data_IF_515326599864
#
_entry.id   IF_515326599864
#
_cell.length_a   1.000
_cell.length_b   1.000
_cell.length_c   1.000
_cell.angle_alpha   90.00
_cell.angle_beta   90.00
_cell.angle_gamma   90.00
#
_symmetry.space_group_name_H-M   'P 1'
#
loop_
_entity.id
_entity.type
_entity.pdbx_description
1 polymer ?
#
# COMPACT_ATOMS: atom_id res chain seq x y z
N UNK A 1 1.80 2.36 -1.10
CA UNK A 1 1.85 2.66 -2.33
C UNK A 1 2.30 2.65 -3.51
N UNK A 2 3.93 2.29 -3.14
CA UNK A 2 4.06 1.70 -4.26
C UNK A 2 3.80 0.66 -5.31
N UNK A 3 3.01 -0.29 -4.92
CA UNK A 3 2.41 -1.38 -5.48
C UNK A 3 1.33 -1.22 -6.45
N UNK A 4 0.94 0.13 -6.14
CA UNK A 4 -0.23 0.82 -6.55
C UNK A 4 0.06 1.40 -8.25
N UNK A 5 1.48 2.27 -7.99
CA UNK A 5 2.26 3.41 -9.20
C UNK A 5 2.86 2.07 -10.11
N UNK A 6 3.20 0.83 -9.54
CA UNK A 6 3.83 -0.09 -10.41
C UNK A 6 2.66 -0.85 -11.31
N UNK A 7 1.54 -1.23 -10.69
CA UNK A 7 0.24 -1.40 -11.73
C UNK A 7 0.03 -0.68 -12.43
N UNK A 8 -0.23 1.01 -12.27
CA UNK A 8 -0.59 2.04 -13.83
C UNK A 8 0.74 1.50 -14.45
N UNK A 9 2.01 1.73 -14.52
CA UNK A 9 3.11 1.82 -14.88
C UNK A 9 3.54 0.48 -16.19
N UNK A 10 2.72 -0.74 -15.24
CA UNK A 10 2.97 -2.07 -16.13
C UNK A 10 1.55 -1.92 -16.95
N UNK A 11 0.50 -1.51 -16.54
CA UNK A 11 -0.51 -1.43 -17.52
C UNK A 11 -0.24 -0.73 -18.84
N UNK A 12 0.05 0.47 -18.69
CA UNK A 12 0.99 1.51 -19.45
C UNK A 12 1.97 1.27 -20.94
N UNK A 13 2.30 -0.47 -20.24
CA UNK A 13 3.58 -1.32 -20.63
C UNK A 13 4.58 -0.96 -20.74
N UNK A 14 5.18 0.26 -19.24
CA UNK A 14 6.34 0.37 -18.95
C UNK A 14 6.67 -0.09 -17.93
N UNK A 15 8.37 -0.73 -17.92
CA UNK A 15 9.08 -1.55 -17.10
C UNK A 15 8.76 -0.73 -15.70
N UNK A 16 8.77 -0.74 -14.72
CA UNK A 16 9.20 0.18 -13.59
C UNK A 16 9.87 -0.17 -12.46
N UNK A 17 10.97 0.33 -12.38
CA UNK A 17 11.79 -0.60 -11.33
C UNK A 17 11.93 0.00 -9.97
N UNK A 18 11.20 -0.44 -8.82
CA UNK A 18 11.18 0.02 -7.45
C UNK A 18 11.95 0.80 -6.89
N UNK A 19 11.97 2.33 -6.47
CA UNK A 19 13.12 2.19 -5.41
C UNK A 19 13.13 1.46 -4.58
N UNK A 20 14.26 1.57 -3.89
CA UNK A 20 14.58 1.08 -2.24
C UNK A 20 14.09 1.27 -1.18
N UNK A 21 12.79 1.43 -0.64
CA UNK A 21 11.82 1.65 0.36
C UNK A 21 12.42 1.07 1.30
N UNK A 22 12.58 1.92 2.78
CA UNK A 22 12.53 1.12 3.83
C UNK A 22 10.84 0.41 4.32
N UNK A 23 10.91 -0.88 3.60
CA UNK A 23 10.01 -1.55 4.27
C UNK A 23 9.48 -1.77 6.15
N UNK A 24 9.08 -0.67 6.48
CA UNK A 24 8.86 -0.61 7.91
C UNK A 24 7.72 -1.55 7.82
N UNK A 25 7.26 -2.51 7.33
CA UNK A 25 6.90 -3.81 8.11
C UNK A 25 7.39 -4.37 9.10
N UNK A 26 7.93 -3.92 9.67
CA UNK A 26 8.63 -4.91 11.15
C UNK A 26 7.78 -6.21 11.26
N UNK A 27 8.15 -7.52 10.46
CA UNK A 27 7.55 -8.70 10.73
C UNK A 27 7.81 -9.07 12.05
N UNK A 28 8.70 -8.64 13.03
CA UNK A 28 8.93 -9.08 14.70
C UNK A 28 8.14 -8.11 15.44
N UNK A 29 7.00 -8.61 16.31
CA UNK A 29 6.34 -7.80 17.40
C UNK A 29 4.96 -7.97 17.01
N UNK A 30 4.41 -9.14 17.22
CA UNK A 30 3.23 -9.35 17.43
C UNK A 30 2.23 -8.83 18.80
N UNK A 31 2.49 -7.40 18.90
CA UNK A 31 1.95 -7.01 20.26
C UNK A 31 0.53 -6.64 19.73
N UNK A 32 -0.08 -7.55 20.53
CA UNK A 32 -1.88 -7.63 19.89
C UNK A 32 -2.63 -5.91 21.03
N UNK A 33 -1.90 -5.68 21.86
CA UNK A 33 -2.28 -4.66 22.53
C UNK A 33 -2.06 -2.77 21.78
N UNK A 34 -1.44 -3.07 21.15
CA UNK A 34 -1.04 -1.83 19.79
C UNK A 34 -2.09 -1.54 19.06
N UNK A 35 -3.28 -1.92 19.24
CA UNK A 35 -4.07 -1.59 18.24
C UNK A 35 -4.83 -0.17 18.94
N UNK A 36 -4.55 0.65 19.77
CA UNK A 36 -4.71 1.76 20.35
C UNK A 36 -3.75 2.92 19.96
N UNK A 37 -2.68 2.48 19.47
CA UNK A 37 -1.93 3.76 19.10
C UNK A 37 -1.94 4.08 17.88
N UNK A 38 -1.69 5.90 18.16
CA UNK A 38 -1.51 6.38 16.87
C UNK A 38 -1.03 5.42 15.88
N UNK A 39 -0.26 5.02 15.83
CA UNK A 39 0.33 4.50 14.63
C UNK A 39 -0.42 3.29 13.76
N UNK A 40 -1.25 2.62 14.29
CA UNK A 40 -2.20 1.87 13.97
C UNK A 40 -3.28 2.33 13.04
N UNK A 41 -3.85 3.64 13.58
CA UNK A 41 -4.46 4.65 12.99
C UNK A 41 -4.05 5.42 11.33
N UNK A 42 -2.51 5.18 11.93
CA UNK A 42 -1.55 5.42 9.88
C UNK A 42 -1.49 4.33 9.67
N UNK A 43 -1.50 3.45 9.71
CA UNK A 43 -1.99 2.15 8.87
C UNK A 43 -3.23 2.08 8.76
N UNK A 44 -4.21 2.30 9.21
CA UNK A 44 -5.42 2.18 9.16
C UNK A 44 -5.93 3.17 7.69
N UNK A 45 -5.44 4.50 7.80
CA UNK A 45 -5.73 5.38 6.66
C UNK A 45 -4.77 5.05 5.54
N UNK A 46 -3.31 4.55 5.42
CA UNK A 46 -3.17 3.90 4.87
C UNK A 46 -3.59 2.75 3.56
N UNK A 47 -4.28 1.65 4.25
CA UNK A 47 -5.13 0.74 4.32
C UNK A 47 -5.79 1.46 3.24
N UNK A 48 -7.35 2.35 3.96
CA UNK A 48 -8.51 2.66 3.24
C UNK A 48 -8.13 2.87 1.63
N UNK A 49 -6.86 4.51 2.18
CA UNK A 49 -6.61 4.69 0.92
C UNK A 49 -5.74 4.20 -0.25
N UNK A 50 -5.54 2.82 -0.37
CA UNK A 50 -5.19 1.81 -0.73
C UNK A 50 -6.04 1.15 -1.30
N UNK A 51 -7.06 0.70 0.07
CA UNK A 51 -8.66 0.08 -0.61
C UNK A 51 -9.38 1.01 -1.99
N UNK A 52 -9.34 1.98 -1.55
CA UNK A 52 -10.33 2.62 -2.33
C UNK A 52 -9.29 2.92 -4.24
N UNK A 53 -7.95 2.98 -3.93
CA UNK A 53 -7.37 3.05 -4.89
C UNK A 53 -7.83 2.09 -5.93
N UNK A 54 -7.36 0.67 -5.32
CA UNK A 54 -7.52 -0.67 -5.75
C UNK A 54 -8.99 -0.81 -6.82
N UNK A 55 -9.70 -0.45 -5.93
CA UNK A 55 -11.59 -0.08 -6.37
C UNK A 55 -11.36 0.74 -7.57
N UNK A 56 -11.00 1.77 -7.60
CA UNK A 56 -11.06 2.55 -8.92
C UNK A 56 -10.38 2.22 -10.27
N UNK A 57 -9.12 1.54 -9.58
CA UNK A 57 -8.40 0.95 -10.55
C UNK A 57 -9.36 -0.12 -11.62
N UNK A 58 -10.36 -0.82 -10.73
CA UNK A 58 -11.19 -1.72 -11.08
C UNK A 58 -12.10 -0.96 -11.92
N UNK A 59 -12.87 0.22 -11.49
CA UNK A 59 -13.90 0.60 -12.31
C UNK A 59 -13.04 1.37 -13.80
N UNK A 60 -11.97 1.67 -13.58
CA UNK A 60 -10.82 2.33 -14.79
C UNK A 60 -10.97 1.18 -15.86
N UNK A 61 -10.62 0.12 -15.61
CA UNK A 61 -10.40 -1.75 -16.49
C UNK A 61 -8.63 -1.40 -16.27
N UNK A 62 -8.22 -1.01 -15.29
CA UNK A 62 -6.56 -1.14 -14.95
C UNK A 62 -6.57 -2.63 -14.13
#
# INVERSE_FOLDING_TARGET
HMTRALKFFTHEGLSPIPAPTNHLGSIQNLNYTKIFSSHALEKSRIAIHEFIGLIWQKIKGI
#
